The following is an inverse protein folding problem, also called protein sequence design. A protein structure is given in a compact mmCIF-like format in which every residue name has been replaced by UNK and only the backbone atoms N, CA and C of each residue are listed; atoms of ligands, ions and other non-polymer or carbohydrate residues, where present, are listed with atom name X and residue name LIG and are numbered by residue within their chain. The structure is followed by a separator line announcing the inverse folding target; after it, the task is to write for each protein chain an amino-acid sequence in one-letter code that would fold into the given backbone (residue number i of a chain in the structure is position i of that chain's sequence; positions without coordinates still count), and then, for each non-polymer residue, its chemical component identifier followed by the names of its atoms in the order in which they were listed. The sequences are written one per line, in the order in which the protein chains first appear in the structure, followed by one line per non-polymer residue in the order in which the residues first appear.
data_IF_406288966690
#
_entry.id   IF_406288966690
#
_cell.length_a   1.000
_cell.length_b   1.000
_cell.length_c   1.000
_cell.angle_alpha   90.00
_cell.angle_beta   90.00
_cell.angle_gamma   90.00
#
_symmetry.space_group_name_H-M   'P 1'
#
loop_
_entity.id
_entity.type
_entity.pdbx_description
1 polymer ?
#
# COMPACT_ATOMS: atom_id res chain seq x y z
N UNK A 1 14.50 1.50 -20.68
CA UNK A 1 13.85 2.23 -19.50
C UNK A 1 12.09 2.45 -19.82
N UNK A 2 11.63 1.54 -20.69
CA UNK A 2 10.06 1.40 -20.45
C UNK A 2 9.87 -0.02 -19.59
N UNK A 3 10.76 -0.32 -18.94
CA UNK A 3 10.53 -1.23 -17.78
C UNK A 3 9.90 -1.62 -16.60
N UNK A 4 10.26 0.23 -16.24
CA UNK A 4 10.16 0.38 -14.71
C UNK A 4 8.50 0.92 -13.98
N UNK A 5 8.05 1.69 -15.22
CA UNK A 5 6.52 2.17 -15.15
C UNK A 5 5.50 1.24 -15.95
N UNK A 6 5.84 -0.08 -16.06
CA UNK A 6 4.85 -0.61 -16.62
C UNK A 6 4.48 -0.01 -18.20
N UNK A 7 3.43 -0.97 -18.99
CA UNK A 7 3.78 -0.40 -20.77
C UNK A 7 2.59 0.84 -20.46
N UNK A 8 2.55 1.86 -21.49
CA UNK A 8 1.99 2.56 -21.19
C UNK A 8 1.25 3.59 -20.60
N UNK A 9 2.14 3.60 -19.28
CA UNK A 9 1.86 4.53 -18.29
C UNK A 9 3.38 5.49 -18.00
N UNK A 10 2.82 7.01 -17.82
CA UNK A 10 4.19 8.06 -17.63
C UNK A 10 4.25 8.44 -15.88
N UNK A 11 5.27 9.02 -15.84
CA UNK A 11 5.62 9.72 -14.44
C UNK A 11 4.40 10.61 -13.74
N UNK A 12 3.38 11.33 -14.81
CA UNK A 12 2.48 11.97 -13.99
C UNK A 12 0.77 10.96 -13.76
N UNK A 13 0.95 9.81 -14.42
CA UNK A 13 -0.16 9.18 -13.84
C UNK A 13 -0.04 8.36 -12.51
N UNK A 14 1.76 7.96 -11.98
CA UNK A 14 2.41 7.65 -10.85
C UNK A 14 1.96 8.97 -9.65
N UNK A 15 2.36 9.71 -9.86
CA UNK A 15 2.26 10.97 -9.27
C UNK A 15 0.90 11.14 -9.05
N UNK A 16 -0.43 11.15 -9.61
CA UNK A 16 -1.84 11.16 -9.42
C UNK A 16 -2.25 10.05 -8.52
N UNK A 17 -1.79 8.78 -9.11
CA UNK A 17 -1.92 7.81 -8.05
C UNK A 17 -1.22 8.40 -6.75
N UNK A 18 -0.21 8.44 -6.52
CA UNK A 18 0.56 8.73 -5.14
C UNK A 18 -0.06 9.97 -4.52
N UNK A 19 -0.86 10.93 -5.25
CA UNK A 19 -2.05 11.97 -4.35
C UNK A 19 -2.77 11.26 -3.88
N UNK A 20 -3.78 10.81 -4.80
CA UNK A 20 -4.97 9.97 -4.23
C UNK A 20 -4.20 9.15 -3.03
N UNK A 21 -3.39 8.52 -2.97
CA UNK A 21 -3.42 7.65 -1.97
C UNK A 21 -3.25 8.60 -1.07
N UNK A 22 -2.30 9.52 -0.64
CA UNK A 22 -2.04 10.57 0.38
C UNK A 22 -2.64 11.35 0.34
N UNK A 23 -4.15 11.68 -0.07
CA UNK A 23 -4.94 12.16 0.36
C UNK A 23 -5.92 11.44 1.37
N UNK A 24 -6.30 10.03 0.74
CA UNK A 24 -6.42 9.13 1.44
C UNK A 24 -6.08 8.46 2.65
N UNK A 25 -4.71 8.61 2.90
CA UNK A 25 -4.02 8.57 3.77
C UNK A 25 -4.00 9.84 4.66
N UNK A 26 -4.48 10.79 4.56
CA UNK A 26 -4.12 12.07 5.85
C UNK A 26 -5.84 12.09 6.14
N UNK A 27 -6.95 11.70 5.28
CA UNK A 27 -8.43 11.36 5.47
C UNK A 27 -8.52 10.28 6.85
N UNK A 28 -7.51 8.98 6.71
CA UNK A 28 -7.63 8.19 7.60
C UNK A 28 -7.05 8.75 9.09
N UNK A 29 -5.80 9.26 8.38
CA UNK A 29 -5.31 9.49 9.83
C UNK A 29 -4.91 10.10 10.80
N UNK A 30 -5.58 11.39 10.22
CA UNK A 30 -6.59 12.59 11.32
C UNK A 30 -7.16 12.40 12.45
N UNK A 31 -8.21 11.73 11.72
CA UNK A 31 -9.33 11.40 12.83
C UNK A 31 -8.77 10.91 13.77
N UNK A 32 -7.89 10.03 13.96
CA UNK A 32 -7.60 8.89 15.04
C UNK A 32 -7.25 9.05 16.41
N UNK A 33 -7.92 8.47 17.12
CA UNK A 33 -7.81 8.15 18.63
C UNK A 33 -6.54 7.18 18.22
N UNK A 34 -5.95 8.10 19.72
CA UNK A 34 -4.38 7.71 20.63
C UNK A 34 -4.92 5.77 20.20
N UNK A 35 -4.30 5.42 20.07
CA UNK A 35 -4.19 3.11 20.83
C UNK A 35 -3.42 3.61 21.87
N UNK A 36 -4.50 2.57 22.73
CA UNK A 36 -3.62 2.28 23.98
C UNK A 36 -2.39 1.43 24.00
N UNK A 37 -1.43 1.12 24.58
CA UNK A 37 -0.50 0.50 24.65
C UNK A 37 -0.80 -1.26 24.60
N UNK A 38 -1.74 -1.49 24.98
CA UNK A 38 -2.37 -2.90 25.26
C UNK A 38 -2.30 -2.90 23.50
N UNK A 39 -2.58 -2.50 22.76
CA UNK A 39 -2.96 -3.18 21.27
C UNK A 39 -1.71 -2.93 20.28
N UNK A 40 -0.71 -2.67 20.88
CA UNK A 40 0.35 -2.21 20.17
C UNK A 40 1.32 -3.51 19.49
N UNK A 41 1.00 -5.03 20.30
CA UNK A 41 1.29 -5.84 20.21
C UNK A 41 0.62 -6.35 18.59
N UNK A 42 -1.30 -6.21 18.82
CA UNK A 42 -1.68 -6.70 17.77
C UNK A 42 -1.44 -5.55 16.67
N UNK A 43 -1.61 -4.67 17.09
CA UNK A 43 -1.14 -3.90 15.39
C UNK A 43 -0.07 -4.07 14.83
N UNK A 44 1.19 -4.65 15.12
CA UNK A 44 2.14 -4.98 14.56
C UNK A 44 2.05 -6.60 13.93
N UNK A 45 0.72 -7.23 14.51
CA UNK A 45 0.21 -8.64 14.07
C UNK A 45 -0.16 -8.44 12.67
N UNK A 46 -1.14 -7.05 13.05
CA UNK A 46 -2.10 -7.20 11.74
C UNK A 46 -1.48 -6.31 10.88
N UNK A 47 -0.58 -5.64 10.89
CA UNK A 47 0.55 -4.92 9.98
C UNK A 47 1.31 -6.01 9.61
N UNK A 48 2.11 -6.85 10.41
CA UNK A 48 2.75 -7.70 9.44
C UNK A 48 2.17 -8.92 8.52
N UNK A 49 0.98 -9.62 9.30
CA UNK A 49 0.22 -10.30 8.87
C UNK A 49 -0.23 -9.70 7.16
N UNK A 50 -0.92 -8.61 7.20
CA UNK A 50 -1.94 -8.12 6.18
C UNK A 50 -0.51 -7.51 5.43
N UNK A 51 0.65 -7.16 5.21
CA UNK A 51 2.01 -7.23 4.22
C UNK A 51 2.40 -8.53 3.61
N UNK A 52 2.61 -9.30 4.70
CA UNK A 52 2.44 -10.54 4.03
C UNK A 52 1.56 -11.13 2.95
N UNK A 53 0.47 -10.84 3.40
CA UNK A 53 -0.80 -11.61 2.65
C UNK A 53 -1.13 -10.41 0.39
N UNK A 54 -0.73 -8.96 1.56
CA UNK A 54 -1.07 -8.14 -0.05
C UNK A 54 0.17 -8.25 -0.89
N UNK A 55 1.36 -8.17 -0.11
CA UNK A 55 2.93 -9.01 -0.96
C UNK A 55 2.53 -9.96 -1.79
N UNK A 56 2.09 -11.31 -1.06
CA UNK A 56 2.10 -12.84 -1.96
C UNK A 56 0.88 -12.50 -2.68
N UNK A 57 -0.40 -12.27 -2.35
CA UNK A 57 -1.61 -11.50 -3.19
C UNK A 57 -1.06 -10.65 -4.79
N UNK A 58 -0.67 -9.86 -4.34
CA UNK A 58 -0.04 -8.87 -5.39
C UNK A 58 0.99 -9.58 -6.78
N UNK A 59 2.04 -10.10 -6.35
CA UNK A 59 2.86 -11.31 -6.74
C UNK A 59 2.21 -12.42 -7.14
N UNK A 60 0.97 -13.04 -6.99
CA UNK A 60 0.21 -14.02 -7.84
C UNK A 60 -0.84 -13.02 -8.71
N UNK A 61 -0.97 -11.95 -8.60
CA UNK A 61 -2.01 -11.51 -9.52
C UNK A 61 -0.94 -10.46 -10.44
N UNK A 62 0.46 -10.30 -10.48
CA UNK A 62 1.45 -10.07 -11.37
C UNK A 62 1.61 -11.49 -12.39
N UNK A 63 2.11 -12.47 -11.97
CA UNK A 63 2.01 -13.88 -12.31
C UNK A 63 1.36 -14.21 -13.44
N UNK A 64 0.30 -14.01 -12.90
CA UNK A 64 -1.33 -13.92 -13.78
C UNK A 64 -2.02 -13.09 -14.67
N UNK A 65 -0.96 -12.18 -15.24
CA UNK A 65 -1.16 -11.23 -16.01
C UNK A 65 -2.83 -9.96 -15.42
N UNK A 66 -3.01 -10.41 -14.46
CA UNK A 66 -4.30 -9.39 -13.91
C UNK A 66 -3.95 -7.72 -13.27
N UNK A 67 -2.66 -7.71 -13.26
CA UNK A 67 -2.08 -6.88 -12.73
C UNK A 67 -1.53 -5.72 -13.65
N UNK A 68 -1.32 -4.34 -14.23
CA UNK A 68 -1.03 -3.42 -14.84
C UNK A 68 -0.02 -2.77 -14.43
N UNK A 69 0.33 -3.11 -12.91
CA UNK A 69 1.63 -2.21 -12.46
C UNK A 69 2.59 -3.04 -11.80
N UNK A 70 3.66 -2.64 -11.96
CA UNK A 70 4.28 -3.41 -10.62
C UNK A 70 4.43 -3.73 -9.30
N UNK A 71 4.65 -4.92 -8.67
CA UNK A 71 3.35 -5.36 -7.62
C UNK A 71 4.37 -4.76 -6.26
N UNK A 72 5.65 -4.14 -6.05
CA UNK A 72 6.21 -3.31 -5.35
C UNK A 72 5.53 -2.46 -5.30
N UNK A 73 5.07 -1.34 -6.34
CA UNK A 73 4.72 -0.07 -5.78
C UNK A 73 3.10 -0.15 -5.33
N UNK A 74 2.38 -1.31 -5.35
CA UNK A 74 1.01 -1.45 -5.00
C UNK A 74 1.44 -1.88 -3.74
N UNK A 75 2.47 -2.85 -3.18
CA UNK A 75 2.75 -3.59 -2.11
C UNK A 75 3.21 -2.69 -1.09
N UNK A 76 3.79 -1.24 -2.03
CA UNK A 76 4.32 -0.38 -0.35
C UNK A 76 3.09 0.27 0.01
N UNK A 77 2.44 1.08 -1.04
CA UNK A 77 1.29 1.86 -0.89
C UNK A 77 0.32 1.26 -0.04
N UNK A 78 -0.37 -0.08 0.01
CA UNK A 78 -1.09 -0.89 0.73
C UNK A 78 -0.63 -1.25 1.89
N UNK A 79 0.86 -1.91 2.13
CA UNK A 79 0.99 -2.39 2.94
C UNK A 79 1.69 -1.50 4.41
N UNK A 80 2.46 -0.09 3.90
CA UNK A 80 2.96 0.45 4.84
C UNK A 80 2.78 2.07 4.64
N UNK A 81 1.52 2.31 3.59
CA UNK A 81 0.79 3.89 4.06
C UNK A 81 -0.60 3.44 4.63
N UNK A 82 -1.10 2.01 3.81
CA UNK A 82 -2.63 2.16 4.50
C UNK A 82 -2.99 1.45 5.71
N UNK A 83 -1.86 0.37 5.92
CA UNK A 83 -2.19 -0.42 7.26
C UNK A 83 -0.98 -0.18 8.33
N UNK A 84 0.13 0.25 7.93
CA UNK A 84 1.25 0.64 9.08
C UNK A 84 0.85 2.17 9.62
N UNK A 85 0.92 3.07 8.45
CA UNK A 85 0.73 4.53 8.57
C UNK A 85 -0.51 4.49 9.75
N UNK A 86 -1.75 4.00 8.87
CA UNK A 86 -2.88 4.44 8.84
C UNK A 86 -3.32 3.70 10.35
N UNK A 87 -2.88 2.29 10.48
CA UNK A 87 -3.53 1.27 11.54
C UNK A 87 -2.98 2.07 13.23
N UNK A 88 -1.49 2.89 12.94
CA UNK A 88 -0.55 3.07 13.93
C UNK A 88 -1.12 4.50 14.54
#
# INVERSE_FOLDING_TARGET
MNSIFGDNNNFLDYALVLLVYGLLFLFIRYPKPKLELNYKANYIFLVALWAFLMFTGNYLFYRLGVMSFLPWMNNLMHSFVWVGLCLG
#
